data_IF_043824829720
#
_entry.id   IF_043824829720
#
_cell.length_a   1.000
_cell.length_b   1.000
_cell.length_c   1.000
_cell.angle_alpha   90.00
_cell.angle_beta   90.00
_cell.angle_gamma   90.00
#
_symmetry.space_group_name_H-M   'P 1'
#
loop_
_entity.id
_entity.type
_entity.pdbx_description
1 polymer ?
#
# COMPACT_ATOMS: atom_id res chain seq x y z
N UNK A 1 12.05 -70.64 5.57
CA UNK A 1 13.19 -71.17 6.44
C UNK A 1 13.08 -70.62 7.63
N UNK A 2 11.61 -70.81 8.62
CA UNK A 2 12.08 -71.60 9.70
C UNK A 2 12.86 -71.30 11.06
N UNK A 3 12.22 -70.85 12.33
CA UNK A 3 11.26 -71.15 12.62
C UNK A 3 11.43 -71.35 14.35
N UNK A 4 10.35 -70.45 14.82
CA UNK A 4 9.93 -71.37 16.29
C UNK A 4 10.74 -71.34 17.34
N UNK A 5 9.69 -70.44 18.20
CA UNK A 5 9.45 -71.22 19.22
C UNK A 5 9.80 -71.22 20.82
N UNK A 6 9.99 -70.91 21.76
CA UNK A 6 8.79 -71.80 23.25
C UNK A 6 8.60 -71.00 24.40
N UNK A 7 7.69 -70.35 24.70
CA UNK A 7 7.02 -70.96 26.35
C UNK A 7 7.57 -70.91 27.62
N UNK A 8 6.67 -70.49 28.06
CA UNK A 8 6.90 -71.48 29.63
C UNK A 8 7.01 -70.38 30.92
N UNK A 9 6.57 -69.14 31.72
CA UNK A 9 5.46 -69.68 32.71
C UNK A 9 6.18 -70.22 34.09
N UNK A 10 5.59 -69.40 35.13
CA UNK A 10 5.25 -69.32 36.48
C UNK A 10 5.52 -68.64 37.74
N UNK A 11 4.12 -68.26 37.94
CA UNK A 11 3.62 -68.40 39.05
C UNK A 11 4.36 -67.89 40.81
N UNK A 12 3.90 -67.67 41.40
CA UNK A 12 3.35 -67.49 42.96
C UNK A 12 3.81 -66.15 43.69
N UNK A 13 2.93 -65.27 44.05
CA UNK A 13 2.09 -65.01 45.45
C UNK A 13 2.78 -65.13 46.62
N UNK A 14 2.79 -63.74 46.93
CA UNK A 14 1.29 -63.56 48.05
C UNK A 14 1.94 -62.45 48.84
N UNK A 15 1.03 -61.54 49.57
CA UNK A 15 0.79 -60.72 50.44
C UNK A 15 1.54 -59.12 50.80
N UNK A 16 0.98 -58.05 50.68
CA UNK A 16 0.28 -57.49 51.52
C UNK A 16 0.89 -56.71 52.27
N UNK A 17 0.75 -54.98 51.78
CA UNK A 17 0.81 -54.30 52.88
C UNK A 17 -0.16 -52.93 52.39
N UNK A 18 -1.47 -52.74 53.08
CA UNK A 18 -2.14 -51.53 52.77
C UNK A 18 -1.36 -50.23 53.45
N UNK A 19 -0.55 -49.38 52.62
CA UNK A 19 -0.40 -47.84 52.89
C UNK A 19 -1.66 -47.12 51.99
N UNK A 20 -2.22 -46.40 52.85
CA UNK A 20 -2.80 -45.13 52.58
C UNK A 20 -1.99 -44.46 51.97
N UNK A 21 -1.57 -44.09 50.79
CA UNK A 21 -1.17 -43.14 50.44
C UNK A 21 -1.89 -42.03 49.53
N UNK A 22 -2.23 -40.65 50.52
CA UNK A 22 -3.33 -39.95 50.15
C UNK A 22 -3.02 -39.13 48.55
N UNK A 23 -3.66 -39.36 47.46
CA UNK A 23 -4.18 -38.96 46.53
C UNK A 23 -3.94 -37.45 46.54
N UNK A 24 -3.19 -36.69 46.41
CA UNK A 24 -2.69 -35.21 46.31
C UNK A 24 -3.31 -35.36 44.91
N UNK A 25 -4.14 -35.30 44.36
CA UNK A 25 -5.07 -35.10 43.18
C UNK A 25 -4.21 -33.51 42.75
N UNK A 26 -3.17 -33.60 41.84
CA UNK A 26 -2.47 -32.90 41.15
C UNK A 26 -3.02 -32.61 39.87
N UNK A 27 -4.13 -31.72 39.63
CA UNK A 27 -4.85 -30.95 38.83
C UNK A 27 -4.07 -30.50 37.54
N UNK A 28 -3.53 -31.36 36.94
CA UNK A 28 -3.12 -30.35 35.41
C UNK A 28 -4.08 -29.58 35.00
N UNK A 29 -3.38 -27.92 35.52
CA UNK A 29 -4.10 -27.10 34.68
C UNK A 29 -3.59 -27.10 33.13
N UNK A 30 -4.97 -27.45 32.61
CA UNK A 30 -5.03 -27.86 31.09
C UNK A 30 -4.67 -26.16 30.64
N UNK A 31 -3.44 -25.96 30.58
CA UNK A 31 -2.99 -23.97 29.94
C UNK A 31 -4.31 -24.03 28.58
N UNK A 32 -5.50 -23.67 28.90
CA UNK A 32 -6.21 -23.37 27.60
C UNK A 32 -5.27 -22.06 27.29
N UNK A 33 -5.18 -22.57 25.91
CA UNK A 33 -4.51 -22.01 24.75
C UNK A 33 -5.06 -20.47 24.85
N UNK A 34 -4.74 -19.30 24.86
CA UNK A 34 -5.25 -17.94 24.90
C UNK A 34 -5.62 -17.92 23.93
N UNK A 35 -6.90 -17.42 23.36
CA UNK A 35 -7.90 -17.13 22.55
C UNK A 35 -7.25 -16.05 21.12
N UNK A 36 -6.82 -16.54 20.18
CA UNK A 36 -6.37 -15.40 18.95
C UNK A 36 -6.83 -14.25 19.63
N UNK A 37 -5.71 -12.71 19.26
CA UNK A 37 -6.33 -11.43 18.88
C UNK A 37 -6.73 -11.30 17.60
N UNK A 38 -8.14 -11.31 17.56
CA UNK A 38 -8.67 -11.32 16.01
C UNK A 38 -8.68 -9.96 15.49
N UNK A 39 -8.19 -9.51 14.12
CA UNK A 39 -8.00 -7.94 13.24
C UNK A 39 -9.34 -8.40 12.30
N UNK A 40 -10.15 -8.15 11.95
CA UNK A 40 -11.00 -7.85 10.51
C UNK A 40 -10.84 -6.77 9.58
N UNK A 41 -10.53 -7.59 8.48
CA UNK A 41 -9.28 -6.47 7.53
C UNK A 41 -10.86 -5.84 6.56
N UNK A 42 -11.07 -5.02 6.05
CA UNK A 42 -12.33 -5.00 5.27
C UNK A 42 -12.00 -4.16 3.68
N UNK A 43 -11.64 -4.78 2.64
CA UNK A 43 -11.25 -4.55 1.26
C UNK A 43 -11.86 -4.00 0.48
N UNK A 44 -11.69 -2.77 0.04
CA UNK A 44 -12.46 -2.39 -1.01
C UNK A 44 -12.82 -2.99 -2.50
N UNK A 45 -11.72 -4.01 -2.90
CA UNK A 45 -11.21 -4.84 -4.10
C UNK A 45 -10.83 -6.45 -3.41
N UNK A 46 -10.81 -6.95 -4.75
CA UNK A 46 -10.04 -8.14 -4.60
C UNK A 46 -8.78 -8.27 -4.04
N UNK A 47 -8.85 -9.84 -3.13
CA UNK A 47 -7.60 -9.92 -2.48
C UNK A 47 -6.36 -10.12 -3.13
N UNK A 48 -6.93 -10.49 -4.85
CA UNK A 48 -5.62 -10.63 -5.46
C UNK A 48 -5.95 -9.76 -6.59
N UNK A 49 -5.96 -8.19 -6.30
CA UNK A 49 -5.80 -7.20 -7.56
C UNK A 49 -4.65 -7.12 -8.36
N UNK A 50 -3.78 -7.34 -7.95
CA UNK A 50 -2.23 -7.27 -8.64
C UNK A 50 -1.87 -5.85 -7.90
N UNK A 51 -2.42 -5.29 -6.88
CA UNK A 51 -2.03 -3.89 -6.55
C UNK A 51 -2.35 -3.61 -4.69
N UNK A 52 -3.45 -2.43 -4.59
CA UNK A 52 -3.86 -1.96 -3.13
C UNK A 52 -3.96 -2.68 -2.06
N UNK A 53 -5.20 -3.93 -2.76
CA UNK A 53 -5.94 -4.50 -1.95
C UNK A 53 -4.96 -6.22 -1.49
N UNK A 54 -4.28 -6.46 -2.47
CA UNK A 54 -3.06 -7.32 -2.36
C UNK A 54 -1.96 -7.16 -1.14
N UNK A 55 -1.47 -5.69 -1.65
CA UNK A 55 -0.34 -5.34 -0.55
C UNK A 55 -1.24 -5.41 0.36
N UNK A 56 -2.11 -4.78 1.11
CA UNK A 56 -2.92 -5.09 2.56
C UNK A 56 -2.84 -6.89 2.89
N UNK A 57 -3.48 -7.64 1.75
CA UNK A 57 -3.21 -8.61 2.30
C UNK A 57 -1.76 -9.15 3.21
N UNK A 58 -0.92 -9.25 2.04
CA UNK A 58 0.61 -9.25 2.51
C UNK A 58 0.94 -8.60 3.74
N UNK A 59 0.25 -7.08 4.12
CA UNK A 59 0.63 -6.47 5.54
C UNK A 59 -0.27 -7.46 6.49
N UNK A 60 -1.19 -8.14 6.21
CA UNK A 60 -1.78 -8.98 7.34
C UNK A 60 -0.92 -10.49 7.58
N UNK A 61 -0.77 -11.07 6.66
CA UNK A 61 0.72 -12.23 6.48
C UNK A 61 1.58 -11.83 7.70
N UNK A 62 2.46 -10.52 6.99
CA UNK A 62 3.44 -10.06 7.97
C UNK A 62 3.10 -10.12 9.42
N UNK A 63 1.83 -9.35 9.77
CA UNK A 63 1.50 -9.55 11.41
C UNK A 63 1.12 -10.56 11.67
N UNK A 64 0.67 -11.50 11.16
CA UNK A 64 0.46 -12.92 11.40
C UNK A 64 1.55 -13.46 11.23
N UNK A 65 2.90 -13.57 10.57
CA UNK A 65 4.02 -14.42 10.99
C UNK A 65 5.12 -13.64 12.18
N UNK A 66 4.80 -12.38 12.05
CA UNK A 66 5.76 -11.83 13.22
C UNK A 66 5.20 -11.49 14.39
N UNK A 67 3.45 -11.39 14.86
CA UNK A 67 3.08 -11.52 15.81
C UNK A 67 2.18 -12.90 16.16
N UNK A 68 2.82 -13.38 17.23
CA UNK A 68 2.06 -14.99 17.74
C UNK A 68 0.75 -14.81 18.71
N UNK A 69 -0.12 -15.36 17.70
CA UNK A 69 -1.52 -15.48 18.49
C UNK A 69 -2.62 -14.12 17.82
N UNK A 70 -1.97 -13.90 16.78
CA UNK A 70 -2.79 -12.98 15.63
C UNK A 70 -3.44 -13.63 14.68
N UNK A 71 -5.08 -13.00 13.96
CA UNK A 71 -5.34 -13.86 12.97
C UNK A 71 -6.28 -12.49 12.91
N UNK A 72 -5.97 -12.40 11.34
CA UNK A 72 -7.10 -12.00 10.32
C UNK A 72 -8.32 -12.26 9.54
N UNK A 73 -9.64 -12.08 9.49
CA UNK A 73 -10.69 -12.33 9.26
C UNK A 73 -10.59 -11.17 7.75
N UNK A 74 -10.38 -11.56 6.87
CA UNK A 74 -10.34 -10.51 5.75
C UNK A 74 -11.29 -10.59 4.68
N UNK A 75 -12.76 -9.49 5.20
CA UNK A 75 -13.76 -9.43 4.29
C UNK A 75 -13.27 -8.84 2.64
N UNK A 76 -13.30 -9.23 1.75
CA UNK A 76 -12.80 -8.57 0.25
C UNK A 76 -14.42 -7.81 -0.60
N UNK A 77 -14.11 -7.07 -2.04
CA UNK A 77 -15.41 -6.77 -2.73
C UNK A 77 -16.08 -5.77 -1.77
N UNK A 78 -15.88 -5.33 -1.07
CA UNK A 78 -16.74 -4.78 -0.07
C UNK A 78 -17.16 -2.84 -1.06
N UNK A 79 -17.58 -3.15 -2.10
CA UNK A 79 -18.05 -1.38 -2.97
C UNK A 79 -19.12 -1.60 -3.46
N UNK A 80 -20.06 -0.73 -3.83
CA UNK A 80 -21.10 -0.58 -4.75
C UNK A 80 -21.67 -1.60 -5.94
N UNK A 81 -20.24 -1.93 -6.50
CA UNK A 81 -20.37 -2.73 -7.64
C UNK A 81 -20.61 -4.18 -7.48
N UNK A 82 -19.66 -4.40 -6.58
CA UNK A 82 -19.85 -6.01 -5.84
C UNK A 82 -20.56 -6.52 -5.12
N UNK A 83 -21.00 -5.42 -3.77
CA UNK A 83 -22.27 -5.58 -2.74
C UNK A 83 -22.88 -4.39 -3.00
N UNK A 84 -23.98 -4.42 -3.68
CA UNK A 84 -24.74 -3.15 -3.96
C UNK A 84 -25.41 -3.14 -2.06
N UNK A 85 -25.94 -1.78 -1.82
CA UNK A 85 -25.81 -1.37 -0.19
C UNK A 85 -25.43 -2.29 0.67
N UNK A 86 -24.50 -2.72 0.98
CA UNK A 86 -23.92 -3.11 2.15
C UNK A 86 -22.34 -2.10 2.16
N UNK A 87 -22.48 -1.63 3.37
CA UNK A 87 -21.77 -0.97 3.99
C UNK A 87 -20.63 -1.41 4.80
N UNK A 88 -19.18 -0.53 4.75
CA UNK A 88 -18.35 -1.39 5.06
C UNK A 88 -18.41 -1.39 6.99
N UNK A 89 -19.00 -0.58 7.43
CA UNK A 89 -19.75 -0.48 9.06
C UNK A 89 -20.45 -1.45 9.29
N UNK A 90 -21.37 -2.18 8.55
CA UNK A 90 -22.09 -3.28 9.07
C UNK A 90 -21.22 -4.49 8.66
N UNK A 91 -20.19 -4.38 7.26
CA UNK A 91 -19.42 -5.42 7.83
C UNK A 91 -18.40 -5.31 9.11
N UNK A 92 -18.09 -4.68 9.45
CA UNK A 92 -16.98 -4.39 10.59
C UNK A 92 -17.78 -4.94 11.97
N UNK A 93 -19.32 -4.57 11.64
CA UNK A 93 -20.30 -5.07 12.76
C UNK A 93 -20.40 -6.83 13.51
N UNK A 94 -20.41 -7.37 11.89
CA UNK A 94 -20.12 -8.99 11.54
C UNK A 94 -19.02 -9.38 12.19
N UNK A 95 -17.89 -9.31 11.95
CA UNK A 95 -16.48 -9.42 11.88
C UNK A 95 -15.97 -9.11 14.02
N UNK A 96 -16.87 -7.99 14.46
CA UNK A 96 -16.78 -7.51 15.96
C UNK A 96 -17.56 -8.47 16.75
N UNK A 97 -18.80 -8.61 16.03
CA UNK A 97 -19.63 -10.04 16.76
C UNK A 97 -19.10 -11.15 16.52
N UNK A 98 -18.11 -11.92 15.83
CA UNK A 98 -17.92 -12.78 16.01
C UNK A 98 -16.12 -12.63 16.28
N UNK A 99 -15.37 -11.53 17.11
CA UNK A 99 -14.39 -11.51 18.25
C UNK A 99 -13.65 -10.57 17.70
N UNK A 100 -13.66 -10.06 16.52
CA UNK A 100 -12.67 -9.03 16.29
C UNK A 100 -12.46 -8.21 17.40
N UNK A 101 -11.61 -7.71 17.59
CA UNK A 101 -10.63 -6.58 18.55
C UNK A 101 -10.09 -5.52 18.26
N UNK A 102 -10.13 -5.16 16.44
CA UNK A 102 -9.49 -4.48 15.73
C UNK A 102 -9.96 -4.64 14.65
N UNK A 103 -10.24 -3.63 13.86
CA UNK A 103 -10.59 -3.26 12.45
C UNK A 103 -10.00 -2.53 11.54
N UNK A 104 -9.65 -3.03 10.36
CA UNK A 104 -8.89 -1.93 9.46
C UNK A 104 -10.06 -1.66 8.34
N UNK A 105 -10.13 -0.99 7.98
CA UNK A 105 -10.69 -0.51 6.29
C UNK A 105 -9.31 0.36 5.62
N UNK A 106 -9.29 -0.26 4.67
CA UNK A 106 -8.44 -0.28 3.73
C UNK A 106 -8.49 1.21 2.21
N UNK A 107 -9.25 1.62 2.41
CA UNK A 107 -9.84 2.57 1.66
C UNK A 107 -10.49 3.90 1.46
N UNK A 108 -9.85 5.00 0.95
CA UNK A 108 -10.58 6.20 1.33
C UNK A 108 -12.51 5.94 0.68
N UNK A 109 -12.80 5.40 0.51
CA UNK A 109 -14.28 5.21 0.18
C UNK A 109 -14.91 4.26 1.47
N UNK A 110 -14.15 3.88 2.71
CA UNK A 110 -14.79 3.70 3.73
C UNK A 110 -14.47 4.57 5.10
N UNK A 111 -13.94 5.62 5.24
CA UNK A 111 -13.58 7.07 5.71
C UNK A 111 -14.75 7.26 6.78
N UNK A 112 -16.44 7.27 6.34
CA UNK A 112 -17.43 7.37 7.34
C UNK A 112 -17.41 6.28 7.80
N UNK A 113 -17.58 5.24 7.00
CA UNK A 113 -17.77 3.54 7.90
C UNK A 113 -17.07 3.70 8.90
N UNK A 114 -15.46 4.15 8.90
CA UNK A 114 -14.40 3.90 9.91
C UNK A 114 -14.99 4.78 11.31
N UNK A 115 -15.13 5.80 11.30
CA UNK A 115 -15.85 6.58 11.80
C UNK A 115 -16.67 6.23 12.58
N UNK A 116 -18.09 5.96 11.75
CA UNK A 116 -19.29 5.02 12.71
C UNK A 116 -19.14 3.85 13.09
N UNK A 117 -18.04 2.94 12.91
CA UNK A 117 -17.69 1.79 13.84
C UNK A 117 -16.89 2.31 14.95
N UNK A 118 -16.08 3.13 15.04
CA UNK A 118 -15.39 3.45 15.74
C UNK A 118 -15.93 4.17 16.96
N UNK A 119 -16.89 4.94 16.55
CA UNK A 119 -18.10 5.75 17.77
C UNK A 119 -18.71 4.59 18.26
N UNK A 120 -19.53 3.33 17.90
CA UNK A 120 -20.61 2.16 18.24
C UNK A 120 -19.39 1.43 19.14
N UNK A 121 -18.06 1.32 18.44
CA UNK A 121 -17.38 -0.10 19.37
C UNK A 121 -16.26 0.65 20.09
N UNK A 122 -16.52 1.81 20.88
CA UNK A 122 -15.30 2.29 21.74
C UNK A 122 -14.65 1.80 22.30
N UNK A 123 -14.76 0.25 22.44
CA UNK A 123 -13.78 -0.72 23.08
C UNK A 123 -12.92 -1.88 22.06
N UNK A 124 -13.27 -1.35 20.41
CA UNK A 124 -12.35 -2.00 19.33
C UNK A 124 -11.20 -0.90 18.63
N UNK A 125 -10.18 -1.09 18.73
CA UNK A 125 -9.68 -0.55 17.75
C UNK A 125 -9.74 -0.53 16.40
N UNK A 126 -9.96 0.74 15.46
CA UNK A 126 -10.37 1.07 14.18
C UNK A 126 -9.29 1.74 13.39
N UNK A 127 -8.70 1.30 12.41
CA UNK A 127 -7.90 2.02 11.47
C UNK A 127 -8.43 1.98 10.15
N UNK A 128 -8.10 3.12 9.56
CA UNK A 128 -8.52 3.57 8.06
C UNK A 128 -6.97 3.84 7.33
N UNK A 129 -6.86 3.03 6.80
CA UNK A 129 -5.74 2.60 6.17
C UNK A 129 -6.23 3.97 5.18
N UNK A 130 -5.77 4.56 4.60
CA UNK A 130 -5.41 6.58 4.24
C UNK A 130 -6.33 7.47 4.65
N UNK A 131 -6.75 8.42 4.92
CA UNK A 131 -7.81 9.25 5.06
C UNK A 131 -6.56 10.04 6.70
N UNK A 132 -7.76 11.10 7.21
CA UNK A 132 -6.92 12.13 8.15
C UNK A 132 -7.92 12.23 9.43
N UNK A 133 -8.72 11.69 9.45
CA UNK A 133 -9.26 12.07 10.76
C UNK A 133 -8.72 11.95 12.18
N UNK A 134 -7.79 11.23 12.17
CA UNK A 134 -6.63 11.02 13.53
C UNK A 134 -5.69 11.90 13.42
N UNK A 135 -5.65 12.96 12.06
CA UNK A 135 -4.73 13.39 12.12
C UNK A 135 -5.65 15.51 13.03
N UNK A 136 -4.01 15.74 14.49
CA UNK A 136 -4.51 17.08 15.07
C UNK A 136 -4.32 17.96 14.20
N UNK A 137 -3.38 18.06 13.46
CA UNK A 137 -3.32 19.36 12.89
C UNK A 137 -3.86 19.28 11.14
N UNK A 138 -4.73 18.47 10.92
CA UNK A 138 -5.33 18.11 9.54
C UNK A 138 -6.93 19.03 9.60
N UNK A 139 -6.90 19.15 8.11
CA UNK A 139 -8.57 19.53 8.25
C UNK A 139 -9.64 18.94 9.11
N UNK A 140 -9.75 17.58 8.52
CA UNK A 140 -10.84 17.17 9.21
C UNK A 140 -10.88 16.25 10.25
N UNK A 141 -10.09 16.43 11.08
CA UNK A 141 -9.44 15.92 12.14
C UNK A 141 -11.32 15.82 13.54
N UNK A 142 -11.09 14.15 13.54
CA UNK A 142 -11.96 14.20 14.46
C UNK A 142 -11.42 13.11 15.55
N UNK A 143 -12.00 13.94 16.72
CA UNK A 143 -11.38 13.87 18.54
C UNK A 143 -11.83 12.39 18.86
N UNK A 144 -11.82 11.14 17.89
CA UNK A 144 -11.94 9.77 17.92
C UNK A 144 -11.41 8.83 18.77
N UNK A 145 -11.28 8.69 19.74
CA UNK A 145 -9.79 7.97 20.88
C UNK A 145 -9.36 6.67 20.08
N UNK A 146 -10.15 5.56 19.51
CA UNK A 146 -10.37 4.72 19.08
C UNK A 146 -9.89 4.54 17.49
N UNK A 147 -9.66 5.74 17.25
CA UNK A 147 -9.52 5.39 15.69
C UNK A 147 -8.26 6.17 15.22
N UNK A 148 -7.62 5.51 14.34
CA UNK A 148 -6.42 6.08 13.91
C UNK A 148 -6.24 6.17 12.29
N UNK A 149 -5.18 6.51 11.65
CA UNK A 149 -4.90 6.29 10.31
C UNK A 149 -3.63 6.21 9.97
N UNK A 150 -3.50 5.34 8.93
CA UNK A 150 -2.09 4.54 8.36
C UNK A 150 -2.08 4.92 7.19
N UNK A 151 -1.21 5.72 6.41
CA UNK A 151 -0.75 5.55 5.16
C UNK A 151 0.59 5.65 4.78
N UNK A 152 1.63 5.11 3.89
CA UNK A 152 3.10 5.30 3.85
C UNK A 152 3.22 6.38 2.84
N UNK A 153 4.24 7.07 3.06
CA UNK A 153 4.68 7.95 2.26
C UNK A 153 4.88 8.05 1.01
N UNK A 154 3.89 6.91 -0.15
CA UNK A 154 3.87 6.84 -0.97
C UNK A 154 4.33 7.96 -2.51
N UNK A 155 3.99 9.42 -2.18
CA UNK A 155 4.67 10.30 -2.76
C UNK A 155 6.08 10.42 -2.46
N UNK A 156 6.80 10.19 -2.09
CA UNK A 156 8.29 10.04 -2.50
C UNK A 156 8.77 8.90 -3.10
N UNK A 157 8.23 7.34 -2.85
CA UNK A 157 8.45 6.37 -4.37
C UNK A 157 8.07 7.13 -5.46
N UNK A 158 6.78 7.62 -5.52
CA UNK A 158 6.42 7.92 -7.10
C UNK A 158 7.45 8.83 -7.23
N UNK A 159 8.59 9.81 -6.73
CA UNK A 159 9.41 10.82 -7.54
C UNK A 159 10.61 9.89 -7.93
N UNK A 160 10.23 8.56 -6.89
CA UNK A 160 11.69 7.76 -7.82
C UNK A 160 11.27 7.09 -8.82
N UNK A 161 9.80 6.80 -8.69
CA UNK A 161 9.29 6.64 -10.09
C UNK A 161 9.16 6.79 -11.68
N UNK A 162 8.77 8.26 -10.83
CA UNK A 162 8.92 9.76 -12.45
C UNK A 162 10.18 9.71 -12.40
N UNK A 163 11.05 9.76 -12.09
CA UNK A 163 12.72 9.60 -12.20
C UNK A 163 13.10 8.23 -13.09
N UNK A 164 12.62 7.13 -12.56
CA UNK A 164 12.94 5.67 -13.62
C UNK A 164 11.58 5.90 -14.76
N UNK A 165 10.70 6.17 -14.54
CA UNK A 165 10.06 7.05 -16.27
C UNK A 165 10.88 7.69 -16.83
N UNK A 166 11.44 9.18 -16.39
CA UNK A 166 12.06 9.98 -17.10
C UNK A 166 13.70 9.40 -17.98
N UNK A 167 13.82 8.28 -17.05
CA UNK A 167 15.26 8.10 -17.48
C UNK A 167 15.08 6.90 -18.40
N UNK A 168 13.77 5.98 -18.45
CA UNK A 168 13.66 5.06 -19.50
C UNK A 168 12.87 5.76 -20.71
N UNK A 169 12.54 7.23 -21.19
CA UNK A 169 11.90 7.56 -21.99
C UNK A 169 13.08 8.05 -23.11
N UNK A 170 12.72 7.76 -24.04
CA UNK A 170 13.81 8.52 -25.39
C UNK A 170 12.74 9.68 -26.07
N UNK A 171 11.77 9.86 -25.58
CA UNK A 171 10.68 10.72 -26.19
C UNK A 171 10.80 11.74 -25.75
N UNK A 172 10.27 12.11 -24.30
CA UNK A 172 10.11 12.49 -22.83
C UNK A 172 8.60 12.83 -22.92
N UNK A 173 8.04 11.26 -23.84
CA UNK A 173 6.76 11.81 -23.30
C UNK A 173 5.92 10.51 -22.64
N UNK A 174 5.55 11.40 -21.16
CA UNK A 174 5.19 10.08 -20.22
C UNK A 174 3.64 10.36 -20.08
N UNK A 175 3.29 8.75 -20.44
CA UNK A 175 1.72 9.01 -19.88
C UNK A 175 1.52 8.54 -18.45
N UNK A 176 0.49 9.15 -17.41
CA UNK A 176 -0.21 8.41 -16.45
C UNK A 176 -1.07 8.18 -16.16
N UNK A 177 -1.72 6.80 -15.96
CA UNK A 177 -2.99 6.40 -16.08
C UNK A 177 -3.23 6.57 -14.59
N UNK A 178 -3.95 7.40 -14.38
CA UNK A 178 -4.83 8.23 -12.96
C UNK A 178 -6.11 7.24 -12.61
N UNK A 179 -6.28 7.49 -11.30
CA UNK A 179 -7.42 6.43 -10.73
C UNK A 179 -8.50 7.58 -10.46
N UNK A 180 -9.05 8.34 -9.67
CA UNK A 180 -9.60 9.07 -9.34
C UNK A 180 -9.04 10.52 -9.18
N UNK A 181 -9.79 11.91 -8.91
CA UNK A 181 -8.96 13.06 -8.64
C UNK A 181 -9.48 13.43 -7.46
N UNK A 182 -8.71 13.59 -6.47
CA UNK A 182 -8.36 13.73 -5.25
C UNK A 182 -7.00 14.12 -4.57
N UNK A 183 -7.26 14.84 -3.29
CA UNK A 183 -5.84 15.03 -2.82
C UNK A 183 -5.14 13.88 -2.34
N UNK A 184 -4.87 12.93 -2.69
CA UNK A 184 -4.29 11.81 -2.68
C UNK A 184 -2.90 11.63 -4.33
N UNK A 185 -4.27 11.24 -5.13
CA UNK A 185 -3.72 11.00 -6.55
C UNK A 185 -3.67 12.35 -6.93
N UNK A 186 -3.50 13.44 -6.75
CA UNK A 186 -3.01 14.89 -7.16
C UNK A 186 -1.23 14.98 -6.45
N UNK A 187 -1.44 14.55 -5.33
CA UNK A 187 -0.13 14.12 -5.18
C UNK A 187 1.10 13.22 -5.09
N UNK A 188 0.12 12.57 -5.96
CA UNK A 188 1.09 11.39 -6.32
C UNK A 188 1.37 12.00 -7.87
N UNK A 189 0.76 12.13 -8.53
CA UNK A 189 0.89 12.32 -9.57
C UNK A 189 2.04 13.61 -9.91
N UNK A 190 1.88 14.78 -9.19
CA UNK A 190 3.21 15.67 -8.86
C UNK A 190 4.47 15.78 -8.55
N UNK A 191 4.19 14.63 -7.46
CA UNK A 191 5.53 13.80 -6.81
C UNK A 191 6.16 13.08 -7.74
N UNK A 192 5.50 12.43 -8.99
CA UNK A 192 6.31 11.67 -9.99
C UNK A 192 6.25 12.59 -11.21
N UNK A 193 6.13 13.85 -11.09
CA UNK A 193 6.37 14.92 -12.37
C UNK A 193 7.72 15.33 -11.39
N UNK A 194 7.36 15.77 -10.22
CA UNK A 194 8.58 16.23 -9.79
C UNK A 194 10.23 15.45 -10.30
N UNK A 195 9.81 14.07 -9.61
CA UNK A 195 10.93 13.26 -9.96
C UNK A 195 11.31 12.91 -11.56
N UNK A 196 10.28 13.23 -12.28
CA UNK A 196 10.63 12.89 -13.81
C UNK A 196 11.24 14.34 -14.14
N UNK A 197 10.67 15.31 -13.71
CA UNK A 197 11.79 16.71 -14.30
C UNK A 197 13.17 16.44 -14.05
N UNK A 198 13.35 16.37 -12.67
CA UNK A 198 14.41 16.31 -12.04
C UNK A 198 15.44 15.30 -13.05
N UNK A 199 15.23 14.25 -12.94
CA UNK A 199 15.89 13.12 -13.56
C UNK A 199 16.33 13.43 -15.08
N UNK A 200 15.16 14.08 -15.75
CA UNK A 200 14.99 14.39 -17.29
C UNK A 200 16.22 15.55 -17.70
N UNK A 201 15.85 16.21 -16.63
CA UNK A 201 17.50 17.63 -16.66
C UNK A 201 18.88 17.03 -16.33
N UNK A 202 18.75 16.60 -14.93
CA UNK A 202 20.34 16.23 -14.68
C UNK A 202 20.69 15.06 -15.02
N UNK A 203 20.27 13.52 -15.21
CA UNK A 203 20.91 13.02 -15.53
C UNK A 203 20.60 12.53 -17.29
N UNK A 204 19.62 12.82 -17.57
CA UNK A 204 19.72 12.66 -19.27
C UNK A 204 19.78 14.29 -19.88
N UNK A 205 20.27 15.05 -19.53
CA UNK A 205 20.42 16.39 -19.62
C UNK A 205 19.40 17.58 -20.63
N UNK A 206 18.21 17.04 -20.97
CA UNK A 206 17.40 17.17 -21.62
C UNK A 206 16.91 18.32 -20.84
N UNK A 207 16.07 19.44 -21.42
CA UNK A 207 15.41 20.35 -21.08
C UNK A 207 14.18 20.28 -20.36
N UNK A 208 13.53 21.06 -19.22
CA UNK A 208 12.55 20.62 -18.78
C UNK A 208 11.00 21.05 -20.18
N UNK A 209 11.18 21.81 -21.22
CA UNK A 209 10.40 21.53 -22.04
C UNK A 209 10.08 20.96 -22.83
N UNK A 210 11.07 19.74 -23.02
CA UNK A 210 11.10 18.96 -23.85
C UNK A 210 10.62 18.14 -23.13
N UNK A 211 9.63 17.43 -21.89
CA UNK A 211 9.30 16.60 -21.26
C UNK A 211 7.98 17.09 -21.22
N UNK A 212 6.74 15.88 -21.80
CA UNK A 212 5.37 16.04 -22.05
C UNK A 212 5.03 14.99 -21.08
N UNK A 213 4.34 15.43 -19.68
CA UNK A 213 3.89 14.70 -18.49
C UNK A 213 2.42 15.06 -18.78
N UNK A 214 1.77 14.08 -19.51
CA UNK A 214 -0.05 13.86 -19.04
C UNK A 214 -0.82 12.87 -18.01
N UNK A 215 -1.54 13.49 -17.51
CA UNK A 215 -2.50 12.37 -16.99
C UNK A 215 -3.81 12.60 -17.22
N UNK A 216 -4.32 11.39 -17.67
CA UNK A 216 -5.75 11.06 -17.66
C UNK A 216 -6.19 9.92 -16.56
N UNK A 217 -7.69 10.49 -15.93
CA UNK A 217 -8.24 10.01 -14.88
C UNK A 217 -9.44 9.32 -15.66
N UNK A 218 -9.68 7.75 -14.74
CA UNK A 218 -10.31 7.17 -15.53
C UNK A 218 -11.70 7.19 -14.24
N UNK A 219 -11.89 7.57 -13.51
CA UNK A 219 -12.92 8.21 -12.35
C UNK A 219 -12.90 7.49 -11.34
N UNK A 220 -12.51 5.85 -10.74
CA UNK A 220 -12.02 5.25 -9.87
C UNK A 220 -10.76 4.16 -9.75
N UNK A 221 -10.54 3.87 -8.76
CA UNK A 221 -9.49 3.34 -8.25
C UNK A 221 -8.81 1.66 -9.29
N UNK A 222 -10.00 1.18 -9.81
CA UNK A 222 -9.84 0.33 -10.98
C UNK A 222 -11.31 0.32 -11.60
N UNK A 223 -11.11 -0.52 -12.87
CA UNK A 223 -12.13 -0.49 -13.67
C UNK A 223 -13.52 -0.82 -13.33
N UNK A 224 -14.66 -0.22 -13.27
CA UNK A 224 -15.79 -0.18 -13.63
C UNK A 224 -16.59 -0.09 -14.58
N UNK A 225 -17.10 -1.35 -14.81
CA UNK A 225 -17.87 -0.98 -17.14
C UNK A 225 -19.11 0.14 -16.85
N UNK A 226 -19.17 0.29 -17.65
CA UNK A 226 -20.11 1.38 -18.04
C UNK A 226 -19.69 3.05 -16.78
N UNK A 227 -19.27 2.99 -15.82
CA UNK A 227 -18.82 4.09 -15.06
C UNK A 227 -17.69 5.00 -15.21
N UNK A 228 -16.18 3.82 -15.48
CA UNK A 228 -15.35 4.69 -15.58
C UNK A 228 -14.95 4.89 -16.80
N UNK A 229 -13.84 5.52 -17.28
CA UNK A 229 -12.84 5.16 -18.27
C UNK A 229 -12.34 3.75 -18.32
N UNK A 230 -12.41 3.18 -19.20
CA UNK A 230 -11.59 1.74 -19.65
C UNK A 230 -10.34 2.32 -19.73
N UNK A 231 -9.46 1.28 -18.75
CA UNK A 231 -8.17 1.72 -18.09
C UNK A 231 -6.75 1.42 -19.44
N UNK A 232 -7.32 -0.20 -20.18
CA UNK A 232 -7.27 -0.44 -21.30
C UNK A 232 -7.05 0.10 -22.57
N UNK A 233 -8.27 0.95 -22.72
CA UNK A 233 -8.04 1.97 -23.90
C UNK A 233 -7.24 3.19 -23.35
N UNK A 234 -7.41 3.94 -22.42
CA UNK A 234 -6.66 4.98 -21.94
C UNK A 234 -4.63 4.48 -22.05
N UNK A 235 -4.30 3.31 -21.51
CA UNK A 235 -2.85 2.81 -21.85
C UNK A 235 -2.40 2.65 -22.89
N UNK A 236 -3.75 2.25 -24.37
CA UNK A 236 -3.56 1.64 -25.42
C UNK A 236 -3.43 3.31 -26.45
N UNK A 237 -4.68 4.52 -26.00
CA UNK A 237 -4.22 5.92 -26.52
C UNK A 237 -3.13 6.25 -26.34
N UNK A 238 -2.16 6.26 -25.51
CA UNK A 238 -1.00 6.88 -24.89
C UNK A 238 0.12 6.20 -25.57
N UNK A 239 0.17 5.12 -25.65
CA UNK A 239 1.02 4.29 -26.62
C UNK A 239 0.61 4.42 -27.73
N UNK A 240 -0.32 4.87 -28.42
CA UNK A 240 -0.81 5.03 -29.85
C UNK A 240 -0.62 6.59 -30.29
N UNK A 241 -0.53 7.40 -29.07
CA UNK A 241 0.08 8.72 -29.18
C UNK A 241 1.45 9.13 -28.77
N UNK A 242 2.30 7.75 -28.85
CA UNK A 242 3.91 7.79 -29.34
C UNK A 242 4.36 8.56 -27.70
N UNK A 243 3.33 7.79 -26.89
CA UNK A 243 4.20 8.20 -25.33
C UNK A 243 4.71 6.93 -25.20
N UNK A 244 6.12 6.76 -25.04
CA UNK A 244 6.83 5.88 -24.88
C UNK A 244 7.42 5.38 -23.39
N UNK A 245 7.29 5.92 -22.72
CA UNK A 245 6.87 5.29 -21.07
C UNK A 245 5.13 5.99 -20.64
N UNK A 246 4.56 4.59 -19.75
CA UNK A 246 3.38 4.87 -18.95
C UNK A 246 3.38 4.36 -17.80
N UNK A 247 2.63 5.41 -16.84
CA UNK A 247 2.75 5.65 -15.39
C UNK A 247 1.75 4.69 -14.81
N UNK A 248 1.28 3.74 -14.17
CA UNK A 248 0.65 3.38 -13.40
C UNK A 248 0.14 3.75 -11.95
N UNK A 249 -1.16 4.12 -12.12
CA UNK A 249 -1.55 5.08 -10.73
C UNK A 249 -2.68 3.98 -10.25
N UNK A 250 -3.36 2.91 -10.83
CA UNK A 250 -4.77 1.84 -10.85
C UNK A 250 -4.21 0.94 -9.98
N UNK A 251 -4.93 0.20 -9.16
CA UNK A 251 -4.49 -0.83 -8.23
C UNK A 251 -4.73 -2.32 -9.08
N UNK A 252 -4.72 -1.88 -10.13
CA UNK A 252 -4.80 -3.02 -11.48
C UNK A 252 -3.55 -3.41 -12.07
N UNK A 253 -3.60 -4.32 -13.46
CA UNK A 253 -2.67 -4.74 -13.97
C UNK A 253 -2.48 -3.84 -15.34
N UNK A 254 -3.50 -3.61 -15.74
CA UNK A 254 -4.06 -2.92 -17.09
C UNK A 254 -2.48 -2.36 -17.80
N UNK A 255 -2.43 -1.34 -17.55
CA UNK A 255 -1.04 -0.53 -17.50
C UNK A 255 0.36 -1.32 -18.23
N UNK A 256 0.75 -2.50 -17.37
CA UNK A 256 1.75 -3.83 -17.42
C UNK A 256 1.14 -4.40 -18.97
N UNK A 257 0.07 -4.75 -18.81
CA UNK A 257 -0.57 -5.93 -20.22
C UNK A 257 -0.64 -4.88 -20.93
N UNK A 258 -1.20 -3.48 -21.23
CA UNK A 258 -1.09 -3.13 -22.56
C UNK A 258 0.44 -2.79 -22.76
N UNK A 259 1.10 -2.25 -22.09
CA UNK A 259 2.78 -2.07 -22.45
C UNK A 259 3.28 -3.47 -22.97
N UNK A 260 2.95 -4.74 -22.67
CA UNK A 260 2.70 -5.81 -23.22
C UNK A 260 2.88 -6.40 -24.42
N UNK A 261 1.38 -5.48 -24.79
CA UNK A 261 0.77 -6.01 -26.04
C UNK A 261 1.17 -5.07 -27.64
N UNK A 262 1.70 -3.53 -26.91
CA UNK A 262 2.03 -2.68 -27.95
C UNK A 262 3.67 -2.95 -28.28
N UNK A 263 4.23 -3.47 -27.33
CA UNK A 263 5.60 -3.76 -27.43
C UNK A 263 5.72 -5.25 -28.29
N UNK A 264 4.80 -6.02 -28.01
CA UNK A 264 4.51 -7.28 -29.25
C UNK A 264 4.01 -6.87 -30.33
N UNK A 265 3.58 -5.59 -30.49
CA UNK A 265 3.20 -5.13 -31.93
C UNK A 265 3.78 -4.34 -32.47
N UNK A 266 5.65 -3.96 -32.14
CA UNK A 266 6.91 -3.48 -32.52
C UNK A 266 6.90 -2.33 -32.09
N UNK A 267 6.38 -1.76 -30.57
CA UNK A 267 6.16 -0.30 -30.40
C UNK A 267 7.34 -0.51 -29.37
N UNK A 268 8.05 0.54 -29.13
CA UNK A 268 9.07 0.87 -28.09
C UNK A 268 8.73 1.60 -27.18
N UNK A 269 7.97 0.55 -26.24
CA UNK A 269 7.19 1.16 -24.79
C UNK A 269 8.00 0.87 -23.95
N UNK A 270 7.82 1.24 -22.43
CA UNK A 270 8.01 0.52 -21.16
C UNK A 270 6.67 1.55 -20.03
N UNK A 271 6.79 0.40 -18.69
CA UNK A 271 6.06 0.80 -18.26
C UNK A 271 6.51 1.26 -16.87
N UNK A 272 5.84 1.93 -15.49
CA UNK A 272 6.47 1.74 -14.58
C UNK A 272 4.87 1.28 -13.46
N UNK A 273 4.60 0.07 -12.45
CA UNK A 273 3.23 -0.24 -11.94
C UNK A 273 3.51 0.19 -11.14
N UNK A 274 2.44 0.30 -9.97
CA UNK A 274 1.92 0.46 -8.48
C UNK A 274 1.61 -0.39 -7.67
N UNK A 275 2.33 -0.23 -6.68
CA UNK A 275 1.11 -0.59 -5.24
C UNK A 275 1.51 -1.99 -4.69
N UNK A 276 1.79 -3.06 -5.57
CA UNK A 276 2.40 -4.47 -5.52
C UNK A 276 3.85 -4.46 -5.64
N UNK A 277 4.79 -4.99 -5.05
CA UNK A 277 6.39 -5.33 -4.78
C UNK A 277 6.28 -6.20 -6.24
N UNK A 278 5.33 -7.20 -6.87
CA UNK A 278 5.83 -7.48 -7.83
C UNK A 278 5.26 -7.09 -9.20
N UNK A 279 5.10 -6.23 -9.18
CA UNK A 279 3.74 -5.90 -10.79
C UNK A 279 4.85 -5.27 -11.62
N UNK A 280 6.62 -5.64 -11.48
CA UNK A 280 7.20 -5.66 -12.71
C UNK A 280 7.23 -7.25 -13.37
N UNK A 281 6.77 -8.11 -12.11
CA UNK A 281 6.83 -9.77 -13.35
C UNK A 281 5.83 -9.76 -14.38
N UNK A 282 4.88 -8.65 -14.79
CA UNK A 282 3.95 -9.15 -15.46
C UNK A 282 4.87 -8.69 -17.11
N UNK A 283 5.45 -7.93 -17.11
CA UNK A 283 6.59 -8.22 -18.59
C UNK A 283 7.84 -7.34 -18.03
N UNK A 284 8.98 -7.84 -17.23
CA UNK A 284 9.98 -7.59 -16.80
C UNK A 284 10.74 -6.74 -17.45
N UNK A 285 11.16 -7.26 -19.03
CA UNK A 285 11.30 -6.61 -19.76
C UNK A 285 11.54 -5.34 -20.73
N UNK A 286 10.36 -4.75 -19.97
CA UNK A 286 9.30 -3.81 -19.77
C UNK A 286 9.25 -2.45 -18.71
N UNK A 287 9.18 -2.87 -17.85
CA UNK A 287 9.41 -2.62 -16.63
C UNK A 287 10.39 -1.98 -16.22
N UNK A 288 10.27 -0.54 -15.95
CA UNK A 288 11.10 0.54 -15.19
C UNK A 288 11.33 0.42 -13.78
N UNK A 289 10.00 0.02 -13.31
CA UNK A 289 10.06 -0.19 -11.89
C UNK A 289 8.79 0.03 -11.31
N UNK A 290 8.85 -0.63 -9.88
CA UNK A 290 7.39 0.00 -9.18
C UNK A 290 7.71 0.44 -7.78
N UNK A 291 7.02 1.03 -7.59
CA UNK A 291 6.32 1.90 -5.83
C UNK A 291 5.67 1.36 -5.41
N UNK A 292 6.20 0.85 -4.16
CA UNK A 292 5.34 -0.43 -3.19
C UNK A 292 4.76 -0.32 -2.09
N UNK A 293 3.67 -0.39 -1.87
CA UNK A 293 3.42 -0.20 -0.16
C UNK A 293 3.99 -1.44 0.53
N UNK A 294 4.55 -0.66 1.79
CA UNK A 294 4.73 -1.97 3.01
C UNK A 294 4.05 -1.67 4.11
N UNK A 295 2.36 -2.33 4.29
CA UNK A 295 1.44 -1.51 5.31
C UNK A 295 2.12 -3.07 6.47
N UNK A 296 2.88 -4.01 6.55
CA UNK A 296 3.33 -4.80 7.41
C UNK A 296 3.73 -4.29 8.43
N UNK A 297 4.62 -3.34 8.77
CA UNK A 297 5.14 -2.30 10.13
C UNK A 297 4.32 -1.49 10.85
N UNK A 298 3.33 -0.80 10.35
CA UNK A 298 2.71 -0.03 10.67
C UNK A 298 1.52 -0.71 11.34
N UNK A 299 1.08 -1.93 10.55
CA UNK A 299 -0.03 -2.58 11.22
C UNK A 299 0.75 -3.53 12.38
N UNK A 300 1.44 -4.50 12.55
CA UNK A 300 2.40 -5.00 13.43
C UNK A 300 2.16 -3.83 14.73
N UNK A 301 2.61 -2.42 14.41
CA UNK A 301 2.83 -1.66 15.57
C UNK A 301 1.73 -1.22 16.02
N UNK A 302 0.44 -1.57 14.96
CA UNK A 302 -1.15 -0.68 15.75
C UNK A 302 -1.75 -2.14 16.71
N UNK A 303 -1.15 -3.22 15.68
CA UNK A 303 -1.81 -4.51 16.62
C UNK A 303 -1.00 -5.05 17.70
N UNK A 304 -0.20 -4.48 18.10
CA UNK A 304 0.80 -4.94 19.04
C UNK A 304 0.24 -3.52 20.41
N UNK A 305 -0.21 -2.79 19.64
CA UNK A 305 -0.62 -1.42 20.54
C UNK A 305 -1.98 -1.65 21.45
N UNK A 306 -2.72 -2.42 20.78
CA UNK A 306 -4.17 -2.83 20.03
C UNK A 306 -4.32 -3.91 21.42
N UNK A 307 -3.80 -4.59 21.41
CA UNK A 307 -3.30 -6.19 22.03
C UNK A 307 -3.10 -6.15 23.44
N UNK A 308 -2.09 -5.32 23.82
CA UNK A 308 -1.66 -4.84 25.06
C UNK A 308 -2.80 -3.80 25.96
N UNK A 309 -3.62 -3.30 24.96
CA UNK A 309 -4.44 -1.93 25.48
C UNK A 309 -4.18 -0.74 25.43
N UNK A 310 -3.38 -0.82 24.98
CA UNK A 310 -2.33 0.60 24.89
C UNK A 310 -2.13 1.13 23.37
N UNK A 311 -3.21 1.48 22.60
CA UNK A 311 -3.66 2.11 21.59
C UNK A 311 -3.66 3.00 21.97
N UNK A 312 -3.66 4.02 21.61
CA UNK A 312 -3.68 5.37 21.19
C UNK A 312 -3.94 5.72 19.91
N UNK A 313 -5.40 6.66 19.76
CA UNK A 313 -5.35 7.44 18.00
C UNK A 313 -4.35 8.10 17.66
N UNK A 314 -3.60 8.26 16.56
CA UNK A 314 -3.01 8.72 15.98
C UNK A 314 -2.80 8.57 14.42
N UNK A 315 -2.23 9.84 13.68
CA UNK A 315 -2.15 9.33 12.22
C UNK A 315 -0.73 9.14 12.04
N UNK A 316 -0.46 8.33 11.20
CA UNK A 316 0.77 7.70 11.21
C UNK A 316 0.75 7.69 9.58
N UNK A 317 1.76 8.85 9.21
CA UNK A 317 2.10 8.60 7.76
C UNK A 317 3.48 8.10 7.84
N UNK A 318 3.30 6.88 7.52
CA UNK A 318 4.79 6.08 7.57
C UNK A 318 5.68 6.28 6.64
N UNK A 319 7.02 6.35 7.31
CA UNK A 319 8.15 6.84 6.81
C UNK A 319 9.08 6.09 6.00
N UNK A 320 9.92 6.46 5.17
CA UNK A 320 10.67 5.21 3.68
C UNK A 320 12.09 4.96 4.93
N UNK A 321 12.23 3.91 5.06
CA UNK A 321 13.61 3.58 5.77
C UNK A 321 14.79 4.04 4.48
N UNK A 322 15.58 5.27 4.55
CA UNK A 322 16.41 5.59 3.65
C UNK A 322 17.77 5.37 3.59
N UNK A 323 17.93 4.21 4.73
CA UNK A 323 19.13 3.65 5.24
C UNK A 323 18.98 2.39 4.10
N UNK A 324 17.60 1.80 3.96
CA UNK A 324 17.52 0.13 3.07
C UNK A 324 15.83 0.72 2.89
N UNK A 325 15.53 1.13 1.40
CA UNK A 325 14.09 1.45 0.81
C UNK A 325 13.51 0.37 0.84
N UNK A 326 13.99 -0.54 0.88
CA UNK A 326 13.00 -2.39 0.80
C UNK A 326 13.43 -2.88 2.20
N UNK A 327 13.65 -2.40 2.80
CA UNK A 327 13.40 -3.20 4.50
C UNK A 327 12.10 -3.28 4.78
N UNK A 328 11.37 -4.61 4.47
CA UNK A 328 10.01 -4.91 5.13
C UNK A 328 9.93 -4.60 6.93
N UNK A 329 10.47 -4.70 7.47
CA UNK A 329 10.51 -4.42 8.71
C UNK A 329 10.58 -2.70 9.00
N UNK A 330 10.97 -2.03 8.24
CA UNK A 330 11.14 -0.68 8.90
C UNK A 330 10.43 0.59 7.75
N UNK A 331 10.34 -0.05 6.48
CA UNK A 331 9.94 1.19 5.17
C UNK A 331 8.15 0.85 5.61
N UNK A 332 7.52 2.17 4.78
CA UNK A 332 6.37 2.00 4.99
C UNK A 332 6.03 1.99 3.29
N UNK A 333 6.87 2.37 2.76
CA UNK A 333 6.98 2.05 1.01
C UNK A 333 8.40 2.45 0.39
N UNK A 334 8.03 1.16 -0.73
CA UNK A 334 9.57 0.98 -0.81
C UNK A 334 9.73 0.84 -2.88
N UNK A 335 10.73 0.64 -3.57
CA UNK A 335 10.76 1.02 -4.69
C UNK A 335 11.77 -0.02 -5.31
N UNK A 336 11.55 -0.91 -5.94
CA UNK A 336 11.82 -1.86 -6.80
C UNK A 336 12.14 -1.40 -8.16
N UNK A 337 13.96 -0.82 -8.51
CA UNK A 337 14.24 -1.11 -10.09
C UNK A 337 13.58 -2.09 -11.07
N UNK A 338 13.07 -1.80 -11.72
CA UNK A 338 12.44 -2.53 -13.10
C UNK A 338 13.94 -2.84 -14.04
N UNK A 339 14.15 -3.93 -14.84
CA UNK A 339 15.17 -4.85 -15.87
C UNK A 339 15.65 -3.66 -16.87
N UNK A 340 14.19 -3.20 -17.25
CA UNK A 340 13.86 -2.26 -18.45
C UNK A 340 14.94 -0.98 -17.81
N UNK A 341 15.47 -0.56 -17.16
CA UNK A 341 15.88 0.46 -16.74
C UNK A 341 17.36 0.54 -17.38
N UNK A 342 18.14 -0.77 -17.44
CA UNK A 342 19.72 -1.08 -17.94
C UNK A 342 20.70 -0.58 -17.46
N UNK A 343 21.74 0.54 -17.94
CA UNK A 343 22.52 1.28 -17.62
C UNK A 343 21.89 2.10 -16.90
N UNK A 344 20.55 2.75 -16.83
CA UNK A 344 20.12 3.82 -16.01
C UNK A 344 19.73 3.81 -14.80
N UNK A 345 20.15 2.65 -14.32
CA UNK A 345 20.02 2.18 -13.49
C UNK A 345 20.91 2.85 -11.62
N UNK A 346 22.32 3.39 -12.31
CA UNK A 346 22.97 3.88 -11.40
C UNK A 346 22.43 5.40 -11.40
N UNK A 347 21.95 6.07 -12.66
CA UNK A 347 21.58 7.29 -12.24
C UNK A 347 20.31 7.09 -11.59
N UNK A 348 19.28 6.11 -11.31
CA UNK A 348 18.11 6.01 -10.52
C UNK A 348 18.82 5.86 -9.36
N UNK A 349 20.07 5.01 -8.92
CA UNK A 349 20.49 4.80 -7.35
C UNK A 349 20.93 5.97 -7.14
N UNK A 350 21.16 6.94 -7.83
CA UNK A 350 22.06 8.80 -7.63
C UNK A 350 20.99 9.04 -6.82
N UNK A 351 19.79 9.05 -7.92
CA UNK A 351 18.73 9.63 -7.39
C UNK A 351 18.11 9.60 -6.12
N UNK A 352 18.07 8.50 -5.76
CA UNK A 352 17.71 7.88 -4.70
C UNK A 352 18.73 7.94 -3.01
N UNK A 353 19.71 8.50 -3.14
CA UNK A 353 20.93 9.04 -2.66
C UNK A 353 20.26 10.28 -2.50
N UNK A 354 20.12 11.27 -3.42
CA UNK A 354 19.56 12.77 -3.09
C UNK A 354 18.44 12.74 -2.14
N UNK A 355 17.45 11.67 -2.37
CA UNK A 355 16.32 11.38 -1.81
C UNK A 355 16.78 11.18 0.40
N UNK A 356 18.04 10.50 -0.10
CA UNK A 356 18.09 9.82 1.51
C UNK A 356 18.39 11.12 2.26
N UNK A 357 19.65 11.75 1.62
CA UNK A 357 19.84 12.94 2.08
C UNK A 357 18.82 13.97 2.73
N UNK A 358 18.24 14.50 1.58
CA UNK A 358 17.15 14.91 1.74
C UNK A 358 15.75 14.65 1.11
N UNK A 359 14.77 13.69 2.03
CA UNK A 359 13.78 13.84 1.09
C UNK A 359 12.48 14.92 0.34
N UNK A 360 12.73 16.02 0.83
CA UNK A 360 11.99 17.35 0.41
C UNK A 360 12.73 18.20 -0.66
N UNK A 361 13.95 17.79 -0.66
CA UNK A 361 14.71 18.38 -1.83
C UNK A 361 14.22 18.82 -3.67
N UNK A 362 13.38 18.35 -3.46
CA UNK A 362 12.18 18.79 -4.92
C UNK A 362 10.75 19.07 -4.45
N UNK A 363 10.94 19.37 -3.34
CA UNK A 363 9.72 20.58 -3.14
C UNK A 363 10.06 22.30 -3.02
N UNK A 364 10.96 22.15 -3.67
CA UNK A 364 11.96 23.63 -3.29
C UNK A 364 10.70 24.72 -4.53
N UNK A 365 10.67 25.77 -3.70
CA UNK A 365 9.45 26.85 -4.17
C UNK A 365 11.58 27.40 -5.63
N UNK A 366 10.69 28.45 -6.41
CA UNK A 366 9.04 28.96 -6.68
C UNK A 366 8.43 27.69 -7.29
N UNK A 367 7.59 26.48 -6.72
CA UNK A 367 6.33 25.95 -7.15
C UNK A 367 5.19 26.49 -7.49
N UNK A 368 4.11 26.20 -8.66
CA UNK A 368 2.79 26.81 -8.86
C UNK A 368 2.19 25.93 -9.45
N UNK A 369 0.94 25.95 -8.80
CA UNK A 369 -0.36 25.29 -9.58
C UNK A 369 -0.31 25.68 -10.84
N UNK A 370 -0.85 24.38 -11.40
CA UNK A 370 -1.98 24.94 -13.07
C UNK A 370 -2.61 26.21 -13.13
N UNK A 371 -3.35 26.74 -12.26
CA UNK A 371 -3.88 28.04 -12.33
C UNK A 371 -2.60 29.21 -12.11
N UNK A 372 -1.20 28.56 -12.00
CA UNK A 372 -0.28 29.77 -11.92
C UNK A 372 -0.25 30.15 -10.47
N UNK A 373 -1.15 30.05 -9.42
CA UNK A 373 -1.01 30.39 -8.07
C UNK A 373 0.00 29.68 -7.14
N UNK A 374 0.83 30.00 -6.16
CA UNK A 374 1.93 29.30 -5.80
C UNK A 374 1.43 28.24 -5.19
N UNK A 375 2.05 26.77 -5.40
CA UNK A 375 2.12 26.11 -4.52
C UNK A 375 3.29 26.02 -3.37
N UNK A 376 4.34 26.50 -3.44
CA UNK A 376 6.19 26.66 -3.02
C UNK A 376 6.29 28.16 -3.33
N UNK A 377 6.13 29.30 -2.57
CA UNK A 377 6.99 30.26 -2.70
C UNK A 377 8.36 30.17 -2.54
N UNK A 378 9.44 30.70 -3.22
CA UNK A 378 11.05 30.99 -2.80
C UNK A 378 11.41 31.10 -1.97
N UNK A 379 12.18 30.02 -1.16
CA UNK A 379 12.67 29.53 -0.06
C UNK A 379 11.33 29.32 1.11
N UNK A 380 10.22 28.71 0.68
CA UNK A 380 9.37 28.86 1.59
C UNK A 380 9.95 27.44 1.84
N UNK A 381 9.68 26.62 3.41
CA UNK A 381 9.88 24.95 3.29
C UNK A 381 7.85 24.61 2.94
N UNK A 382 8.63 23.26 2.27
CA UNK A 382 7.23 22.56 2.34
C UNK A 382 6.79 21.52 3.56
N UNK A 383 5.69 21.71 3.91
CA UNK A 383 4.84 21.64 5.32
C UNK A 383 3.87 20.13 5.05
N UNK A 384 4.01 19.09 5.87
CA UNK A 384 3.00 18.01 5.61
C UNK A 384 1.93 18.25 5.39
N UNK A 385 0.75 19.18 5.76
CA UNK A 385 -0.41 19.82 4.97
C UNK A 385 -0.10 20.04 3.69
N UNK A 386 0.44 20.93 3.23
CA UNK A 386 0.99 21.67 1.94
C UNK A 386 1.11 19.91 0.68
N UNK A 387 1.69 19.14 1.45
CA UNK A 387 1.94 17.69 0.52
C UNK A 387 0.41 17.29 0.77
N UNK A 388 0.11 17.26 1.81
CA UNK A 388 -1.44 16.06 1.64
C UNK A 388 -2.42 16.58 1.19
N UNK A 389 -2.35 17.69 1.87
CA UNK A 389 -4.06 18.54 0.84
C UNK A 389 -3.74 19.64 -0.54
N UNK A 390 -3.13 18.56 -1.05
CA UNK A 390 -2.74 19.23 -2.18
C UNK A 390 -3.87 19.33 -3.66
N UNK A 391 -4.48 20.95 -3.31
CA UNK A 391 -5.84 21.35 -4.45
C UNK A 391 -5.95 20.81 -5.99
N UNK A 392 -4.81 21.23 -6.68
CA UNK A 392 -4.06 21.17 -7.97
C UNK A 392 -3.38 20.48 -8.20
N UNK A 393 -3.02 19.89 -9.64
CA UNK A 393 -1.77 19.56 -10.23
C UNK A 393 -1.06 20.60 -10.28
N UNK A 394 0.89 20.33 -9.98
CA UNK A 394 1.91 21.35 -10.59
C UNK A 394 1.95 21.82 -11.61
N UNK A 395 1.54 23.06 -12.29
CA UNK A 395 2.09 23.42 -13.22
C UNK A 395 3.59 22.45 -13.76
N UNK A 396 3.32 21.85 -15.65
CA UNK A 396 3.75 21.87 -16.17
C UNK A 396 3.03 19.87 -16.23
N UNK A 397 2.46 20.09 -15.46
CA UNK A 397 1.36 18.50 -15.85
C UNK A 397 0.02 18.78 -16.85
N UNK A 398 -0.01 17.96 -18.19
CA UNK A 398 -1.05 18.07 -18.52
C UNK A 398 -2.02 17.42 -18.04
N UNK A 399 -3.15 17.49 -17.98
CA UNK A 399 -4.70 16.83 -17.59
C UNK A 399 -5.21 17.83 -16.43
N UNK A 400 -6.70 17.46 -16.46
CA UNK A 400 -7.09 18.31 -15.18
C UNK A 400 -7.18 18.03 -13.44
N UNK A 401 -7.48 18.74 -13.04
CA UNK A 401 -6.79 19.41 -11.26
C UNK A 401 -8.48 18.98 -10.50
N UNK A 402 -9.37 18.97 -11.61
CA UNK A 402 -11.04 18.73 -10.86
C UNK A 402 -11.71 17.95 -12.05
#
# INVERSE_FOLDING_TARGET
MQSLLCRRALQLAALGLVTLGSLVGGGTKVSRAAEPFRVGMILVGPRQDGGWNQAHVLGSEYVTEKVPGVTFDVVDKVNPADRPNVKGSQVADDLIAKGAKMIIFNSDDFKDDALETAQKHPKVTVIHASGDYAWRDGKNFKNQPNLGNIMPKMEYTRMISGCAAALGSETGKIGFVGPLINDETRRYVSAAYLGARHCWETYRGKKAADLEFRVVWIGFWFNIPGVTLDPTKVADDFFNGGYDVVMSGLDTPEVANQARRAAGAGKKVKFTHYGLKTGCDLAPDLCLGVPYYNWGPAYRDAVLASKAGKYQSAWVWSDIDWTDINNIDTTGAGFLPGPALGEQTANLQAFIAELAKNPDFLYQGPLNFQDGTPFLATGEAITPTKIWYMPQLLAGIDGPSQ
#
